data_IF_033506571876
#
_entry.id   IF_033506571876
#
_cell.length_a   1.000
_cell.length_b   1.000
_cell.length_c   1.000
_cell.angle_alpha   90.00
_cell.angle_beta   90.00
_cell.angle_gamma   90.00
#
_symmetry.space_group_name_H-M   'P 1'
#
loop_
_entity.id
_entity.type
_entity.pdbx_description
1 polymer ?
#
# COMPACT_ATOMS: atom_id res chain seq x y z
N UNK A 1 3.38 -2.83 -14.45
CA UNK A 1 3.11 -1.95 -13.51
C UNK A 1 1.72 -1.99 -12.79
N UNK A 2 0.84 -1.64 -13.70
CA UNK A 2 -0.29 -1.24 -12.92
C UNK A 2 -1.18 -2.34 -13.11
N UNK A 3 -1.16 -3.53 -13.79
CA UNK A 3 -1.93 -4.90 -13.69
C UNK A 3 -1.61 -5.80 -12.64
N UNK A 4 -0.52 -5.74 -12.07
CA UNK A 4 0.03 -5.86 -10.55
C UNK A 4 -0.50 -5.18 -9.27
N UNK A 5 -0.93 -4.20 -9.51
CA UNK A 5 -1.60 -2.79 -8.66
C UNK A 5 -2.45 -3.49 -8.37
N UNK A 6 -3.46 -3.68 -9.69
CA UNK A 6 -5.33 -3.97 -9.97
C UNK A 6 -4.73 -5.51 -8.79
N UNK A 7 -3.97 -6.29 -8.91
CA UNK A 7 -3.60 -7.74 -8.69
C UNK A 7 -3.76 -7.77 -7.48
N UNK A 8 -2.99 -6.81 -6.84
CA UNK A 8 -2.80 -6.75 -5.19
C UNK A 8 -4.25 -6.53 -4.91
N UNK A 9 -5.09 -4.95 -5.39
CA UNK A 9 -5.96 -5.32 -4.48
C UNK A 9 -7.08 -6.14 -4.95
N UNK A 10 -7.39 -6.60 -6.02
CA UNK A 10 -8.17 -7.78 -6.39
C UNK A 10 -8.33 -8.86 -5.33
N UNK A 11 -6.91 -9.08 -5.15
CA UNK A 11 -6.96 -10.65 -3.92
C UNK A 11 -6.84 -9.91 -2.61
N UNK A 12 -7.17 -8.72 -2.39
CA UNK A 12 -7.35 -7.97 -0.94
C UNK A 12 -6.27 -8.35 -0.12
N UNK A 13 -4.94 -8.01 -0.93
CA UNK A 13 -3.49 -8.15 -0.35
C UNK A 13 -3.50 -6.62 0.49
N UNK A 14 -2.95 -7.08 2.06
CA UNK A 14 -2.71 -5.34 2.35
C UNK A 14 -1.23 -4.71 1.97
N UNK A 15 -1.42 -3.53 1.68
CA UNK A 15 -0.77 -2.67 0.62
C UNK A 15 -0.87 -1.12 1.93
N UNK A 16 0.68 -0.51 1.58
CA UNK A 16 1.36 0.91 1.92
C UNK A 16 1.41 1.28 0.83
N UNK A 17 0.70 2.63 0.51
CA UNK A 17 1.32 3.93 -0.20
C UNK A 17 2.35 4.61 0.53
N UNK A 18 3.62 4.74 -0.08
CA UNK A 18 4.53 5.69 0.65
C UNK A 18 5.13 6.74 0.11
N UNK A 19 5.92 7.69 0.79
CA UNK A 19 6.33 8.72 -0.21
C UNK A 19 7.15 9.41 1.39
N UNK A 20 8.39 9.87 0.92
CA UNK A 20 9.46 11.06 2.12
C UNK A 20 8.32 12.02 1.92
N UNK A 21 8.16 12.76 0.89
CA UNK A 21 7.55 14.31 0.95
C UNK A 21 6.37 14.29 0.78
N UNK A 22 5.61 15.23 1.65
CA UNK A 22 4.48 15.33 1.53
C UNK A 22 3.54 15.43 -0.20
N UNK A 23 2.51 15.68 -0.79
CA UNK A 23 1.61 15.70 -1.74
C UNK A 23 2.52 15.05 -2.60
N UNK A 24 3.20 13.97 -2.28
CA UNK A 24 3.95 12.93 -3.33
C UNK A 24 2.79 12.39 -4.29
N UNK A 25 1.01 12.17 -3.91
CA UNK A 25 0.19 11.33 -4.37
C UNK A 25 0.33 9.97 -3.67
N UNK A 26 0.45 9.68 -2.83
CA UNK A 26 0.17 8.64 -1.73
C UNK A 26 -1.46 8.04 -1.90
N UNK A 27 -2.02 9.05 -1.22
CA UNK A 27 -3.15 8.65 -1.36
C UNK A 27 -4.38 8.76 -2.65
N UNK A 28 -3.82 9.01 -3.59
CA UNK A 28 -4.10 9.07 -5.19
C UNK A 28 -3.91 7.65 -5.74
N UNK A 29 -2.33 7.05 -5.61
CA UNK A 29 -2.14 5.73 -5.92
C UNK A 29 -3.05 4.95 -5.19
N UNK A 30 -3.34 4.76 -4.03
CA UNK A 30 -4.36 3.91 -2.46
C UNK A 30 -5.26 4.10 -3.30
N UNK A 31 -6.03 4.93 -3.29
CA UNK A 31 -7.80 4.80 -4.18
C UNK A 31 -7.77 4.35 -5.94
N UNK A 32 -6.64 5.11 -6.29
CA UNK A 32 -6.57 4.12 -7.79
C UNK A 32 -6.53 2.53 -7.72
N UNK A 33 -5.60 2.02 -6.85
CA UNK A 33 -5.89 0.44 -6.35
C UNK A 33 -6.90 0.17 -5.61
N UNK A 34 -7.86 1.14 -5.06
CA UNK A 34 -9.00 0.42 -4.25
C UNK A 34 -9.83 0.12 -5.27
N UNK A 35 -10.05 1.03 -6.29
CA UNK A 35 -10.77 1.01 -7.64
C UNK A 35 -10.82 -0.52 -7.99
N UNK A 36 -9.97 -1.14 -7.93
CA UNK A 36 -9.67 -2.32 -8.72
C UNK A 36 -10.24 -3.39 -7.64
N UNK A 37 -10.88 -3.28 -6.38
CA UNK A 37 -11.08 -3.86 -5.55
C UNK A 37 -12.63 -5.26 -5.69
N UNK A 38 -12.67 -6.22 -5.85
CA UNK A 38 -13.39 -7.15 -6.45
C UNK A 38 -15.20 -6.35 -5.86
N UNK A 39 -16.14 -6.53 -7.02
CA UNK A 39 -17.48 -6.30 -6.39
C UNK A 39 -18.19 -7.03 -5.37
N UNK A 40 -18.67 -6.31 -4.43
CA UNK A 40 -19.28 -6.36 -3.05
C UNK A 40 -18.10 -6.44 -1.97
N UNK A 41 -17.03 -6.78 -2.34
CA UNK A 41 -16.20 -6.09 -0.75
C UNK A 41 -16.18 -4.71 -0.36
N UNK A 42 -16.17 -4.48 0.85
CA UNK A 42 -16.31 -3.25 1.38
C UNK A 42 -15.03 -2.26 1.87
N UNK A 43 -14.86 -0.92 1.40
CA UNK A 43 -13.73 -0.31 1.88
C UNK A 43 -13.91 0.17 3.38
N UNK A 44 -13.67 0.21 4.36
CA UNK A 44 -13.83 0.92 5.71
C UNK A 44 -12.69 2.02 5.52
N UNK A 45 -13.47 3.42 5.30
CA UNK A 45 -12.62 4.42 5.46
C UNK A 45 -12.47 4.70 7.01
N UNK A 46 -11.18 4.58 8.21
CA UNK A 46 -11.45 4.75 9.13
C UNK A 46 -11.20 6.09 9.36
N UNK A 47 -12.14 6.73 10.63
CA UNK A 47 -11.86 8.50 11.10
C UNK A 47 -10.78 8.04 11.92
N UNK A 48 -9.95 7.28 12.79
CA UNK A 48 -8.57 6.80 13.15
C UNK A 48 -8.92 7.31 14.93
N UNK A 49 -10.29 6.98 15.27
CA UNK A 49 -10.50 6.98 16.67
C UNK A 49 -10.64 5.53 17.17
N UNK A 50 -9.98 4.72 18.33
CA UNK A 50 -9.36 4.13 18.66
C UNK A 50 -10.61 2.56 18.57
N UNK A 51 -11.91 3.43 19.07
CA UNK A 51 -13.03 2.97 19.57
C UNK A 51 -13.64 2.19 18.14
N UNK A 52 -13.83 2.76 17.08
CA UNK A 52 -14.42 2.73 16.16
C UNK A 52 -13.58 1.42 15.30
N UNK A 53 -11.92 1.77 15.29
CA UNK A 53 -11.35 0.46 15.59
C UNK A 53 -11.57 -0.74 15.77
N UNK A 54 -11.80 -0.67 16.99
CA UNK A 54 -11.60 -1.67 18.34
C UNK A 54 -13.22 -2.83 17.67
N UNK A 55 -14.40 -1.46 17.25
CA UNK A 55 -15.76 -2.33 16.88
C UNK A 55 -15.85 -3.40 15.72
N UNK A 56 -14.82 -2.85 14.57
CA UNK A 56 -14.71 -4.17 13.16
C UNK A 56 -14.23 -4.98 14.18
N UNK A 57 -13.47 -5.14 15.22
CA UNK A 57 -12.67 -6.50 15.58
C UNK A 57 -13.96 -7.43 15.65
N UNK A 58 -15.39 -6.99 15.95
CA UNK A 58 -16.58 -8.27 16.32
C UNK A 58 -16.93 -8.73 15.22
N UNK A 59 -16.99 -7.83 14.09
CA UNK A 59 -17.95 -7.99 12.87
C UNK A 59 -16.95 -7.96 11.57
N UNK A 60 -16.14 -8.99 11.66
CA UNK A 60 -15.41 -9.38 10.12
C UNK A 60 -15.59 -9.40 8.77
N UNK A 61 -16.04 -8.34 7.67
CA UNK A 61 -16.64 -8.73 6.29
C UNK A 61 -15.60 -9.82 5.31
N UNK A 62 -14.24 -9.52 5.79
CA UNK A 62 -13.47 -9.61 4.68
C UNK A 62 -12.97 -8.75 3.45
N UNK A 63 -13.38 -7.36 4.30
CA UNK A 63 -13.30 -6.03 3.51
C UNK A 63 -11.76 -5.84 3.52
N UNK A 64 -11.45 -4.40 3.27
CA UNK A 64 -10.48 -3.47 3.41
C UNK A 64 -10.62 -2.30 4.69
N UNK A 65 -9.87 -2.40 5.76
CA UNK A 65 -9.86 -0.97 6.49
C UNK A 65 -8.96 0.06 5.84
N UNK A 66 -9.39 1.04 5.25
CA UNK A 66 -8.51 2.00 4.91
C UNK A 66 -8.49 3.03 5.77
N UNK A 67 -7.18 3.84 6.11
CA UNK A 67 -6.71 4.34 7.30
C UNK A 67 -5.80 5.53 6.36
N UNK A 68 -6.16 6.94 7.20
CA UNK A 68 -5.92 8.21 5.91
C UNK A 68 -4.20 8.24 6.36
N UNK A 69 -3.47 7.94 7.28
CA UNK A 69 -1.59 7.95 7.53
C UNK A 69 -1.67 7.12 8.45
N UNK A 70 -0.38 6.16 8.80
CA UNK A 70 0.32 5.60 10.00
C UNK A 70 1.04 7.22 10.02
N UNK A 71 1.30 8.02 11.04
CA UNK A 71 2.11 8.58 11.30
C UNK A 71 2.09 9.45 12.65
N UNK A 72 3.39 10.03 13.07
CA UNK A 72 2.78 10.61 14.72
C UNK A 72 2.21 12.00 14.48
N UNK A 73 1.88 12.61 13.08
CA UNK A 73 1.69 13.80 13.18
C UNK A 73 -0.29 13.83 13.19
N UNK A 74 -0.73 14.31 14.01
CA UNK A 74 -2.45 14.88 13.77
C UNK A 74 -3.55 15.71 13.34
N UNK A 75 -3.00 15.17 11.90
CA UNK A 75 -4.50 15.40 11.30
C UNK A 75 -5.41 14.52 11.50
N UNK A 76 -6.59 14.76 11.07
CA UNK A 76 -7.24 13.45 11.26
C UNK A 76 -7.29 12.81 10.84
N UNK A 77 -7.89 11.18 10.80
CA UNK A 77 -7.77 9.78 10.37
C UNK A 77 -6.23 9.20 10.44
N UNK A 78 -5.09 10.23 11.02
CA UNK A 78 -4.61 9.89 10.80
C UNK A 78 -4.17 8.77 12.51
N UNK A 79 -3.49 7.99 12.62
CA UNK A 79 -3.18 6.84 13.99
C UNK A 79 -1.31 7.18 14.05
N UNK A 80 -1.09 6.93 15.39
CA UNK A 80 0.17 6.43 16.47
C UNK A 80 0.17 5.83 17.33
N UNK A 81 0.69 5.32 17.72
CA UNK A 81 0.36 4.49 19.02
C UNK A 81 -0.39 3.36 19.32
N UNK A 82 -1.74 3.58 20.17
CA UNK A 82 -2.29 2.57 20.47
C UNK A 82 -3.64 2.02 19.72
N UNK A 83 -3.83 3.44 18.65
CA UNK A 83 -4.79 3.10 17.84
C UNK A 83 -4.10 2.28 16.44
N UNK A 84 -2.67 2.17 15.94
CA UNK A 84 -2.28 0.90 15.68
C UNK A 84 -1.71 -0.38 15.76
N UNK A 85 -1.64 -0.26 17.12
CA UNK A 85 -2.21 -1.61 18.03
C UNK A 85 -3.58 -2.01 17.87
N UNK A 86 -4.22 -1.17 18.06
CA UNK A 86 -5.67 -1.48 17.94
C UNK A 86 -5.97 -2.28 16.28
N UNK A 87 -5.11 -1.71 15.53
CA UNK A 87 -5.71 -1.77 14.01
C UNK A 87 -5.01 -2.96 13.50
N UNK A 88 -3.50 -3.16 13.92
CA UNK A 88 -3.54 -4.76 13.78
C UNK A 88 -3.59 -6.05 14.32
N UNK A 89 -4.44 -5.51 15.65
CA UNK A 89 -5.35 -7.03 16.54
C UNK A 89 -6.58 -6.46 15.62
N UNK A 90 -7.18 -5.79 15.09
CA UNK A 90 -8.10 -6.23 14.15
C UNK A 90 -8.26 -6.46 12.93
N UNK A 91 -6.86 -6.25 12.23
CA UNK A 91 -6.22 -6.87 11.11
C UNK A 91 -6.35 -8.57 11.07
N UNK A 92 -5.90 -8.93 12.16
CA UNK A 92 -5.75 -10.39 12.17
C UNK A 92 -7.33 -11.17 12.33
N UNK A 93 -8.48 -10.32 12.44
CA UNK A 93 -10.05 -10.58 12.41
C UNK A 93 -10.19 -11.06 11.23
N UNK A 94 -9.46 -10.86 9.95
CA UNK A 94 -9.49 -11.18 8.52
C UNK A 94 -9.60 -9.44 7.59
N UNK A 95 -9.36 -8.54 7.86
CA UNK A 95 -9.50 -7.53 7.02
C UNK A 95 -7.96 -7.56 6.39
N UNK A 96 -8.18 -6.73 4.88
CA UNK A 96 -7.05 -6.41 4.57
C UNK A 96 -6.44 -4.67 5.05
N UNK A 97 -5.58 -4.16 4.98
CA UNK A 97 -5.30 -2.82 5.28
C UNK A 97 -4.96 -2.09 3.54
N UNK A 98 -5.01 -0.86 3.43
CA UNK A 98 -4.63 0.11 2.54
C UNK A 98 -4.47 1.28 3.77
N UNK A 99 -3.39 2.12 3.41
CA UNK A 99 -2.76 2.94 4.28
C UNK A 99 -2.10 3.78 3.62
N UNK A 100 -1.64 5.24 4.02
CA UNK A 100 -0.09 5.77 3.61
C UNK A 100 0.55 5.87 4.84
N UNK A 101 1.90 6.30 4.53
CA UNK A 101 3.24 6.43 5.11
C UNK A 101 3.83 7.47 4.53
N UNK A 102 4.39 8.11 5.46
CA UNK A 102 5.67 8.57 5.52
C UNK A 102 6.83 8.26 4.97
N UNK A 103 7.33 7.31 4.50
CA UNK A 103 8.88 6.96 4.43
C UNK A 103 9.72 6.79 3.05
N UNK A 104 10.93 6.64 3.40
CA UNK A 104 11.80 6.73 2.15
C UNK A 104 11.82 5.63 1.94
N UNK A 105 11.47 4.54 2.32
CA UNK A 105 11.75 3.28 1.63
C UNK A 105 11.10 1.97 2.92
N UNK A 106 11.26 0.95 2.27
CA UNK A 106 10.50 0.31 2.58
C UNK A 106 10.89 -0.69 4.36
N UNK A 107 12.36 -0.33 4.35
CA UNK A 107 12.44 -0.27 5.54
C UNK A 107 12.46 0.26 6.83
N UNK A 108 12.37 2.23 6.61
CA UNK A 108 11.96 3.05 7.22
C UNK A 108 10.06 3.08 7.75
N UNK A 109 9.50 1.87 7.08
CA UNK A 109 8.36 1.95 6.94
C UNK A 109 8.24 1.00 8.07
N UNK A 110 8.71 -0.01 7.77
CA UNK A 110 8.74 -1.32 9.43
C UNK A 110 9.75 -1.04 10.53
N UNK A 111 10.47 0.02 9.99
CA UNK A 111 11.53 0.48 11.42
C UNK A 111 9.93 1.17 11.86
N UNK A 112 9.26 2.08 11.43
CA UNK A 112 8.47 3.20 11.96
C UNK A 112 6.64 2.27 12.25
N UNK A 113 6.42 1.11 11.91
CA UNK A 113 5.55 0.21 12.50
C UNK A 113 5.91 -0.97 13.53
N UNK A 114 7.14 -1.66 13.57
CA UNK A 114 8.50 -1.91 14.77
C UNK A 114 8.71 -1.51 15.85
N UNK A 115 9.16 -0.57 15.43
CA UNK A 115 9.99 0.38 16.70
C UNK A 115 9.29 1.54 17.27
N UNK A 116 8.95 2.15 16.70
CA UNK A 116 8.14 3.36 16.98
C UNK A 116 6.45 3.08 17.47
N UNK A 117 5.91 2.43 16.50
CA UNK A 117 4.61 1.84 17.40
C UNK A 117 4.56 0.31 17.48
N UNK A 118 5.72 -0.12 18.01
CA UNK A 118 5.87 -1.52 19.15
C UNK A 118 4.95 -2.89 18.55
N UNK A 119 4.72 -2.75 16.66
CA UNK A 119 4.08 -3.86 16.54
C UNK A 119 5.13 -5.07 16.25
N UNK A 120 4.76 -6.28 16.62
CA UNK A 120 5.23 -7.51 17.11
C UNK A 120 5.65 -8.01 15.18
N UNK A 121 6.50 -8.30 14.90
CA UNK A 121 7.32 -8.81 12.93
C UNK A 121 5.87 -9.90 13.08
N UNK A 122 5.08 -10.70 13.60
CA UNK A 122 4.28 -11.31 13.02
C UNK A 122 3.01 -10.72 12.45
N UNK A 123 2.78 -9.26 13.32
CA UNK A 123 1.77 -8.83 12.98
C UNK A 123 1.95 -7.69 11.58
N UNK A 124 2.97 -6.92 12.17
CA UNK A 124 3.66 -6.01 10.51
C UNK A 124 3.76 -7.24 9.34
N UNK A 125 4.31 -8.41 9.43
CA UNK A 125 4.35 -9.12 8.27
C UNK A 125 2.80 -9.51 7.46
N UNK A 126 1.65 -8.66 7.78
CA UNK A 126 0.64 -8.48 7.30
C UNK A 126 0.14 -7.73 6.33
N UNK A 127 1.69 -6.85 5.96
CA UNK A 127 1.83 -5.63 5.02
C UNK A 127 2.40 -6.36 3.95
N UNK A 128 1.91 -6.83 2.95
CA UNK A 128 2.74 -7.59 1.43
C UNK A 128 3.08 -6.88 0.93
N UNK A 129 2.71 -5.47 0.77
CA UNK A 129 3.31 -5.17 -0.48
C UNK A 129 3.50 -3.17 0.25
N UNK A 130 4.76 -3.00 -0.79
CA UNK A 130 4.67 -1.13 -0.36
C UNK A 130 4.74 -1.19 -1.95
N UNK A 131 4.61 0.53 -2.26
CA UNK A 131 4.20 1.25 -2.94
C UNK A 131 4.77 2.56 -3.18
N UNK A 132 5.98 2.31 -3.37
CA UNK A 132 6.89 3.86 -2.56
C UNK A 132 6.61 4.71 -4.45
N UNK A 133 6.65 6.18 -3.91
CA UNK A 133 6.49 7.36 -4.84
C UNK A 133 7.64 7.98 -4.88
N UNK A 134 8.40 8.29 -5.46
CA UNK A 134 8.75 9.77 -5.79
C UNK A 134 8.49 10.72 -5.82
N UNK A 135 8.69 11.90 -5.39
CA UNK A 135 8.22 13.41 -6.25
C UNK A 135 9.57 14.27 -6.67
N UNK A 136 9.39 14.81 -7.64
CA UNK A 136 10.15 16.14 -8.19
C UNK A 136 9.82 17.18 -8.18
N UNK A 137 10.44 18.33 -8.24
CA UNK A 137 10.28 20.04 -8.87
C UNK A 137 9.98 20.73 -7.00
N UNK A 138 10.63 21.88 -7.29
CA UNK A 138 10.30 22.64 -6.16
C UNK A 138 9.16 23.34 -6.01
N UNK A 139 8.45 23.51 -7.22
CA UNK A 139 7.09 24.11 -7.20
C UNK A 139 5.92 23.77 -8.12
N UNK A 140 4.92 24.43 -8.37
CA UNK A 140 3.98 23.77 -8.98
C UNK A 140 3.98 23.75 -10.31
N UNK A 141 4.69 24.49 -11.11
CA UNK A 141 5.43 24.47 -12.46
C UNK A 141 6.12 23.01 -12.70
N UNK A 142 7.17 22.61 -12.09
CA UNK A 142 8.42 21.88 -12.54
C UNK A 142 7.79 20.07 -11.38
N UNK A 143 6.34 19.68 -11.10
CA UNK A 143 6.10 19.10 -10.39
C UNK A 143 5.55 18.03 -10.93
N UNK A 144 6.65 16.49 -10.69
CA UNK A 144 6.00 15.66 -10.89
C UNK A 144 6.64 14.70 -10.43
N UNK A 145 5.49 13.36 -10.30
CA UNK A 145 5.37 12.44 -9.61
C UNK A 145 5.69 11.03 -10.23
N UNK A 146 6.11 9.77 -9.73
CA UNK A 146 6.72 8.83 -10.22
C UNK A 146 7.03 7.47 -9.07
N UNK A 147 5.81 6.54 -9.29
CA UNK A 147 5.65 5.54 -8.28
C UNK A 147 7.52 4.49 -8.70
N UNK A 148 8.40 4.85 -7.75
CA UNK A 148 9.64 4.17 -8.32
C UNK A 148 9.52 2.97 -8.03
N UNK A 149 9.18 2.80 -7.23
CA UNK A 149 8.76 1.27 -6.35
C UNK A 149 7.93 0.23 -5.65
N UNK A 150 7.72 -0.73 -6.43
CA UNK A 150 6.85 -1.87 -5.92
C UNK A 150 7.71 -3.26 -5.02
N UNK A 151 7.44 -3.17 -3.84
CA UNK A 151 8.07 -4.17 -2.95
C UNK A 151 6.71 -5.35 -2.77
N UNK A 152 7.14 -6.62 -2.34
CA UNK A 152 6.89 -7.54 -1.82
C UNK A 152 7.04 -8.15 -0.76
N UNK A 153 6.33 -7.93 0.35
CA UNK A 153 6.88 -8.12 1.95
C UNK A 153 6.36 -9.75 2.06
N UNK A 154 7.58 -10.54 2.60
CA UNK A 154 7.18 -11.98 2.74
C UNK A 154 7.09 -12.63 4.29
N UNK A 155 7.69 -11.87 4.97
CA UNK A 155 7.90 -11.79 6.69
C UNK A 155 8.78 -10.19 6.99
N UNK A 156 8.55 -10.10 8.52
CA UNK A 156 9.59 -9.16 9.05
C UNK A 156 10.10 -10.37 10.02
N UNK A 157 11.36 -9.89 10.73
CA UNK A 157 12.49 -10.29 11.40
C UNK A 157 12.54 -9.15 12.32
N UNK A 158 13.46 -8.97 13.40
CA UNK A 158 13.68 -8.02 14.20
C UNK A 158 13.22 -6.23 13.69
N UNK A 159 11.96 -6.40 13.06
CA UNK A 159 11.93 -4.78 12.92
C UNK A 159 12.46 -5.09 11.15
N UNK A 160 12.86 -5.27 10.82
CA UNK A 160 13.41 -5.80 9.05
C UNK A 160 12.52 -6.66 8.19
N UNK A 161 11.79 -6.00 7.23
CA UNK A 161 11.24 -6.69 6.05
C UNK A 161 12.09 -7.65 5.47
N UNK A 162 11.51 -8.70 4.76
CA UNK A 162 11.83 -9.85 3.90
C UNK A 162 11.12 -9.00 2.49
N UNK A 163 12.47 -7.96 1.85
CA UNK A 163 11.85 -7.46 0.52
C UNK A 163 12.38 -8.29 -0.82
N UNK A 164 11.36 -8.36 -1.47
CA UNK A 164 11.52 -8.61 -3.14
C UNK A 164 11.26 -6.81 -4.23
N UNK A 165 12.03 -6.50 -4.41
CA UNK A 165 11.21 -5.57 -5.68
C UNK A 165 10.88 -5.80 -6.47
N UNK A 166 9.65 -6.22 -7.23
CA UNK A 166 8.95 -6.72 -7.99
C UNK A 166 8.86 -5.40 -9.93
N UNK A 167 9.17 -4.08 -8.71
CA UNK A 167 9.14 -2.98 -10.14
C UNK A 167 9.60 -2.05 -9.61
N UNK A 168 11.12 -1.59 -10.78
CA UNK A 168 11.49 -0.11 -10.45
C UNK A 168 11.34 0.82 -11.48
N UNK A 169 11.33 2.40 -11.54
CA UNK A 169 11.93 2.93 -12.43
C UNK A 169 13.22 3.55 -12.35
N UNK A 170 12.99 3.77 -14.08
CA UNK A 170 14.54 4.42 -14.16
C UNK A 170 14.63 5.61 -14.25
N UNK A 171 15.21 6.38 -14.45
CA UNK A 171 15.11 8.12 -14.15
C UNK A 171 15.74 8.47 -15.36
N UNK A 172 16.95 7.94 -16.04
CA UNK A 172 17.91 8.41 -16.98
C UNK A 172 16.72 7.94 -17.96
N UNK A 173 15.55 7.14 -18.50
CA UNK A 173 15.07 6.95 -19.76
C UNK A 173 13.31 6.76 -19.62
N UNK A 174 12.93 7.48 -18.22
CA UNK A 174 11.60 7.24 -17.30
C UNK A 174 10.79 6.02 -18.27
N UNK A 175 11.34 4.98 -18.07
CA UNK A 175 11.38 3.58 -18.06
C UNK A 175 10.78 3.11 -16.66
N UNK A 176 10.02 1.91 -16.47
CA UNK A 176 9.68 0.82 -15.82
C UNK A 176 9.95 -0.33 -16.15
N UNK A 177 10.51 -1.14 -14.93
CA UNK A 177 11.30 -2.45 -15.12
C UNK A 177 10.58 -3.51 -13.98
N UNK A 178 10.20 -4.58 -14.60
CA UNK A 178 10.02 -5.30 -13.68
C UNK A 178 11.58 -6.03 -13.56
N UNK A 179 11.51 -6.55 -12.09
CA UNK A 179 12.44 -7.33 -11.80
C UNK A 179 12.55 -8.49 -11.01
N UNK A 180 10.79 -8.44 -10.70
CA UNK A 180 11.14 -10.29 -10.00
C UNK A 180 9.75 -10.66 -10.00
N UNK A 181 8.94 -11.48 -10.14
CA UNK A 181 8.11 -12.08 -10.26
C UNK A 181 6.91 -12.15 -9.00
N UNK A 182 5.89 -11.64 -8.58
CA UNK A 182 5.30 -11.62 -7.30
C UNK A 182 5.19 -13.07 -6.67
N UNK A 183 5.12 -13.32 -5.60
CA UNK A 183 5.44 -14.71 -4.65
C UNK A 183 4.38 -14.75 -4.10
N UNK A 184 3.66 -13.84 -3.86
CA UNK A 184 2.48 -13.85 -2.46
C UNK A 184 0.79 -13.92 -3.77
N UNK A 185 0.79 -13.44 -4.48
CA UNK A 185 -0.31 -13.30 -5.83
C UNK A 185 -0.54 -14.61 -5.71
N UNK A 186 -1.71 -15.26 -5.91
CA UNK A 186 -2.46 -16.56 -7.09
C UNK A 186 -2.38 -16.29 -8.14
N UNK A 187 -2.20 -15.35 -8.52
CA UNK A 187 -2.90 -14.84 -10.17
C UNK A 187 -1.27 -15.62 -10.90
N UNK A 188 -1.61 -15.92 -12.02
CA UNK A 188 -0.19 -16.52 -12.98
C UNK A 188 0.35 -14.84 -13.91
N UNK A 189 1.75 -15.54 -14.37
CA UNK A 189 1.70 -14.47 -14.97
C UNK A 189 0.93 -13.94 -16.44
N UNK A 190 0.53 -15.20 -16.94
CA UNK A 190 -0.58 -15.09 -18.02
C UNK A 190 -1.80 -13.33 -17.81
N UNK A 191 -2.38 -14.14 -16.09
CA UNK A 191 -3.13 -13.07 -16.27
C UNK A 191 -2.93 -11.92 -15.53
N UNK A 192 -1.33 -11.41 -15.48
CA UNK A 192 -0.96 -9.65 -15.11
C UNK A 192 -0.76 -9.69 -16.32
N UNK A 193 -0.36 -10.25 -17.57
CA UNK A 193 -0.02 -9.83 -19.17
C UNK A 193 -1.18 -10.04 -19.40
N UNK A 194 -2.49 -10.48 -19.20
CA UNK A 194 -4.14 -9.85 -19.98
C UNK A 194 -4.73 -8.61 -19.20
N UNK A 195 -4.33 -8.49 -17.97
CA UNK A 195 -4.47 -7.34 -17.47
C UNK A 195 -3.96 -6.06 -17.95
N UNK A 196 -2.27 -6.11 -18.20
CA UNK A 196 -1.26 -5.36 -18.60
C UNK A 196 -2.05 -4.93 -20.39
N UNK A 197 -2.71 -5.73 -21.01
CA UNK A 197 -3.16 -5.63 -22.08
C UNK A 197 -4.56 -5.01 -22.51
N UNK A 198 -5.44 -4.89 -21.38
CA UNK A 198 -6.75 -4.64 -21.25
C UNK A 198 -6.54 -2.87 -20.88
N UNK A 199 -5.43 -3.12 -19.81
CA UNK A 199 -5.20 -1.09 -19.68
C UNK A 199 -4.22 -0.49 -20.72
N UNK A 200 -3.52 -1.34 -21.50
CA UNK A 200 -3.60 -0.68 -22.84
C UNK A 200 -4.21 -0.16 -23.56
N UNK A 201 -5.16 -1.05 -23.99
CA UNK A 201 -6.38 -0.70 -24.65
C UNK A 201 -7.34 0.09 -24.09
N UNK A 202 -7.76 0.49 -22.97
CA UNK A 202 -8.62 1.05 -22.37
C UNK A 202 -7.86 2.60 -22.46
N UNK A 203 -6.76 2.72 -22.65
CA UNK A 203 -6.10 3.99 -22.91
C UNK A 203 -5.76 4.84 -24.52
N UNK A 204 -6.63 3.86 -25.53
CA UNK A 204 -6.55 4.14 -26.91
C UNK A 204 -7.66 4.82 -27.20
N UNK A 205 -9.27 4.39 -26.33
CA UNK A 205 -10.25 5.13 -26.68
C UNK A 205 -10.76 5.97 -25.91
N UNK A 206 -9.75 7.13 -25.31
CA UNK A 206 -9.99 8.13 -24.38
C UNK A 206 -9.52 9.34 -25.24
N UNK A 207 -8.93 9.00 -26.50
CA UNK A 207 -8.33 10.04 -27.17
C UNK A 207 -9.68 10.94 -28.12
#
# INVERSE_FOLDING_TARGET
>A
MAALLWTIAEEKRSFVSAAGPRNAGKSTVLFAMLDHVPGGTLVHALNGEIDEIREFANSPDGGYLEVGEISPERPSRYIWGEPVHALFKTLKAGFSLATTMHAEDADDIFRQICVDNEIADSDASVIQYVVHIKRFGEDDSSYWRRVDCVYEISGVTDGVPDVSELFSWREDDDSFVALNSPRLLTATASTLAERADLMSRGQTDSG
#
